data_IF_002028370813
#
_entry.id   IF_002028370813
#
_cell.length_a   1.000
_cell.length_b   1.000
_cell.length_c   1.000
_cell.angle_alpha   90.00
_cell.angle_beta   90.00
_cell.angle_gamma   90.00
#
_symmetry.space_group_name_H-M   'P 1'
#
loop_
_entity.id
_entity.type
_entity.pdbx_description
1 polymer ?
#
# COMPACT_ATOMS: atom_id res chain seq x y z
N UNK A 1 -13.90 9.24 -11.40
CA UNK A 1 -14.37 9.01 -10.07
C UNK A 1 -14.55 7.28 -9.90
N UNK A 2 -13.47 6.63 -9.68
CA UNK A 2 -13.58 5.23 -9.69
C UNK A 2 -14.45 4.51 -8.25
N UNK A 3 -15.37 4.57 -8.73
CA UNK A 3 -16.82 3.65 -8.03
C UNK A 3 -15.51 2.12 -7.95
N UNK A 4 -14.85 2.00 -6.33
CA UNK A 4 -14.10 1.07 -6.61
C UNK A 4 -14.91 -0.64 -6.20
N UNK A 5 -16.22 -0.75 -6.56
CA UNK A 5 -16.83 -1.67 -6.34
C UNK A 5 -16.60 -2.88 -4.94
N UNK A 6 -16.61 -2.09 -4.16
CA UNK A 6 -15.85 -2.55 -3.14
C UNK A 6 -17.04 -3.34 -1.83
N UNK A 7 -17.31 -4.41 -2.37
CA UNK A 7 -18.13 -5.36 -1.45
C UNK A 7 -18.66 -4.81 -0.27
N UNK A 8 -19.41 -5.03 0.54
CA UNK A 8 -19.21 -4.65 2.16
C UNK A 8 -18.82 -4.97 3.21
N UNK A 9 -18.39 -6.65 2.60
CA UNK A 9 -17.37 -7.17 3.64
C UNK A 9 -16.42 -7.11 3.21
N UNK A 10 -15.11 -6.53 2.14
CA UNK A 10 -13.88 -5.81 2.11
C UNK A 10 -13.91 -4.61 2.98
N UNK A 11 -14.41 -3.53 3.30
CA UNK A 11 -15.24 -2.66 4.27
C UNK A 11 -15.06 -2.76 5.08
N UNK A 12 -16.07 -3.87 6.06
CA UNK A 12 -16.18 -4.68 7.06
C UNK A 12 -14.44 -4.52 7.56
N UNK A 13 -14.11 -5.99 6.46
CA UNK A 13 -12.49 -6.31 7.11
C UNK A 13 -11.31 -5.32 7.31
N UNK A 14 -11.43 -4.35 6.21
CA UNK A 14 -11.00 -3.33 6.46
C UNK A 14 -11.06 -2.42 8.19
N UNK A 15 -11.87 -2.00 7.83
CA UNK A 15 -12.67 -1.36 9.21
C UNK A 15 -12.43 -2.39 10.54
N UNK A 16 -12.19 -3.75 10.79
CA UNK A 16 -11.65 -4.57 11.73
C UNK A 16 -10.56 -4.46 12.12
N UNK A 17 -9.69 -4.60 10.50
CA UNK A 17 -8.30 -4.75 10.93
C UNK A 17 -7.62 -3.53 11.22
N UNK A 18 -7.67 -1.93 10.90
CA UNK A 18 -7.64 -1.04 10.93
C UNK A 18 -8.00 0.09 11.33
N UNK A 19 -8.73 -0.05 12.35
CA UNK A 19 -9.76 0.93 12.96
C UNK A 19 -9.44 2.64 12.71
N UNK A 20 -8.37 2.97 12.31
CA UNK A 20 -7.81 4.19 12.43
C UNK A 20 -8.40 5.19 10.98
N UNK A 21 -8.15 4.12 9.65
CA UNK A 21 -8.96 4.52 8.49
C UNK A 21 -10.29 5.65 8.67
N UNK A 22 -11.25 5.35 9.69
CA UNK A 22 -12.01 5.86 9.85
C UNK A 22 -11.96 7.12 10.53
N UNK A 23 -10.62 7.42 11.06
CA UNK A 23 -10.06 9.27 11.25
C UNK A 23 -9.81 9.51 10.51
N UNK A 24 -9.23 8.78 8.54
CA UNK A 24 -8.98 9.33 7.89
C UNK A 24 -10.19 10.33 7.11
N UNK A 25 -9.94 10.69 6.22
CA UNK A 25 -10.47 11.56 5.07
C UNK A 25 -11.02 10.90 3.91
N UNK A 26 -12.59 10.51 3.91
CA UNK A 26 -12.56 9.41 2.49
C UNK A 26 -12.07 10.04 1.42
N UNK A 27 -11.36 11.31 0.71
CA UNK A 27 -10.73 11.79 -0.57
C UNK A 27 -9.30 11.04 -0.54
N UNK A 28 -8.76 11.44 1.01
CA UNK A 28 -6.95 10.72 1.11
C UNK A 28 -7.33 8.94 1.37
N UNK A 29 -7.77 8.08 1.82
CA UNK A 29 -8.08 7.06 1.73
C UNK A 29 -8.51 6.47 0.31
N UNK A 30 -9.48 7.38 -0.46
CA UNK A 30 -9.53 6.76 -1.47
C UNK A 30 -8.48 7.35 -3.07
N UNK A 31 -7.43 8.15 -2.67
CA UNK A 31 -6.20 8.32 -2.90
C UNK A 31 -4.93 7.06 -2.62
N UNK A 32 -5.15 7.16 -1.22
CA UNK A 32 -4.28 6.25 -1.48
C UNK A 32 -4.02 4.87 -1.67
N UNK A 33 -5.85 4.30 -1.75
CA UNK A 33 -6.27 3.59 -2.61
C UNK A 33 -5.34 3.18 -3.78
N UNK A 34 -6.13 4.35 -4.80
CA UNK A 34 -6.15 4.41 -5.91
C UNK A 34 -4.06 4.61 -6.37
N UNK A 35 -3.30 5.28 -5.74
CA UNK A 35 -1.71 5.19 -5.50
C UNK A 35 -1.32 3.44 -5.44
N UNK A 36 -1.78 3.26 -4.75
CA UNK A 36 -1.43 1.52 -4.23
C UNK A 36 -1.63 0.76 -5.41
N UNK A 37 -3.10 0.71 -5.93
CA UNK A 37 -3.75 0.12 -6.82
C UNK A 37 -2.75 0.06 -8.17
N UNK A 38 -2.89 1.67 -8.25
CA UNK A 38 -1.93 1.54 -9.85
C UNK A 38 -0.50 1.36 -9.59
N UNK A 39 -0.01 0.90 -8.39
CA UNK A 39 1.49 0.27 -8.21
C UNK A 39 1.46 -1.08 -8.38
N UNK A 40 0.55 -1.54 -8.55
CA UNK A 40 0.29 -3.05 -8.89
C UNK A 40 0.10 -3.94 -7.64
N UNK A 41 -0.19 -3.35 -6.39
CA UNK A 41 -0.85 -3.91 -5.33
C UNK A 41 -2.49 -4.36 -5.60
N UNK A 42 -2.68 -5.58 -5.07
CA UNK A 42 -4.09 -6.19 -5.01
C UNK A 42 -4.82 -5.55 -3.92
N UNK A 43 -6.22 -5.36 -4.06
CA UNK A 43 -6.89 -5.02 -2.36
C UNK A 43 -7.12 -5.84 -1.68
N UNK A 44 -6.90 -7.48 -2.62
CA UNK A 44 -6.59 -8.55 -1.44
C UNK A 44 -5.10 -7.96 -0.09
N UNK A 45 -4.09 -7.86 -0.72
CA UNK A 45 -2.74 -7.40 0.16
C UNK A 45 -3.24 -6.12 0.72
N UNK A 46 -3.89 -5.10 0.25
CA UNK A 46 -4.14 -4.32 1.22
C UNK A 46 -4.75 -4.14 2.34
N UNK A 47 -5.90 -5.41 2.07
CA UNK A 47 -6.86 -5.73 3.37
C UNK A 47 -5.83 -6.31 3.93
N UNK A 48 -5.17 -7.21 3.72
CA UNK A 48 -4.10 -8.67 4.39
C UNK A 48 -3.28 -7.51 5.40
N UNK A 49 -2.80 -6.06 4.87
CA UNK A 49 -1.75 -5.11 5.34
C UNK A 49 -2.27 -4.14 5.48
N UNK A 50 -3.14 -3.51 6.12
CA UNK A 50 -3.45 -2.31 5.92
C UNK A 50 -2.71 -0.97 6.32
N UNK A 51 -1.86 -1.48 7.09
CA UNK A 51 -0.71 -0.35 7.56
C UNK A 51 -0.25 0.64 6.65
N UNK A 52 -0.16 0.02 5.06
CA UNK A 52 0.65 0.62 4.21
C UNK A 52 -0.31 1.98 4.30
N UNK A 53 -1.86 2.01 4.43
CA UNK A 53 -2.48 3.18 4.57
C UNK A 53 -2.09 3.95 5.71
N UNK A 54 -1.58 3.98 6.47
CA UNK A 54 -1.08 4.50 7.67
C UNK A 54 -0.38 6.14 7.19
N UNK A 55 0.68 5.53 5.84
CA UNK A 55 1.80 6.76 5.59
C UNK A 55 1.42 7.83 4.93
N UNK A 56 1.84 8.73 4.58
CA UNK A 56 1.18 9.87 3.72
C UNK A 56 1.29 9.45 2.46
N UNK A 57 0.91 10.16 1.50
CA UNK A 57 0.95 9.71 0.34
C UNK A 57 1.84 10.05 -0.56
N UNK A 58 2.96 10.75 -0.54
CA UNK A 58 4.49 10.57 -0.60
C UNK A 58 5.03 9.69 -0.63
N UNK A 59 4.89 9.30 0.78
CA UNK A 59 5.75 8.38 1.04
C UNK A 59 5.55 7.05 0.30
N UNK A 60 4.41 6.64 0.40
CA UNK A 60 3.52 5.54 -0.72
C UNK A 60 4.40 6.09 -1.87
N UNK A 61 4.05 6.61 -2.78
CA UNK A 61 4.26 7.17 -4.53
C UNK A 61 5.71 7.28 -4.51
N UNK A 62 6.33 7.59 -3.29
CA UNK A 62 8.25 7.64 -3.82
C UNK A 62 8.62 5.99 -3.63
N UNK A 63 7.95 5.42 -2.44
CA UNK A 63 8.41 3.89 -2.76
C UNK A 63 8.04 3.11 -3.94
N UNK A 64 6.96 3.55 -4.25
CA UNK A 64 6.30 2.86 -5.53
C UNK A 64 7.32 2.67 -6.52
N UNK A 65 7.77 4.35 -6.95
CA UNK A 65 8.54 4.64 -7.61
C UNK A 65 9.69 3.75 -7.94
N UNK A 66 10.85 3.75 -6.52
CA UNK A 66 11.78 3.27 -6.41
C UNK A 66 11.34 1.33 -6.81
N UNK A 67 10.65 1.01 -6.43
CA UNK A 67 10.32 -0.70 -6.23
C UNK A 67 9.98 -1.02 -7.82
N UNK A 68 9.27 -0.27 -8.64
CA UNK A 68 8.84 -0.49 -10.23
C UNK A 68 10.18 -0.34 -10.71
N UNK A 69 11.14 0.75 -10.62
CA UNK A 69 12.65 0.70 -10.89
C UNK A 69 13.56 -0.60 -10.90
N UNK A 70 13.70 -1.08 -9.70
CA UNK A 70 14.22 -2.24 -9.76
C UNK A 70 13.14 -2.90 -9.81
N UNK A 71 12.00 -3.59 -10.82
CA UNK A 71 11.01 -4.56 -10.85
C UNK A 71 10.88 -5.51 -9.61
N UNK A 72 10.13 -4.37 -8.38
CA UNK A 72 9.87 -5.63 -8.00
C UNK A 72 8.47 -6.35 -7.88
N UNK A 73 8.30 -7.43 -7.65
CA UNK A 73 6.84 -7.97 -7.47
C UNK A 73 6.38 -8.35 -6.47
N UNK A 74 5.31 -7.41 -6.04
CA UNK A 74 4.44 -7.58 -4.86
C UNK A 74 3.52 -9.10 -4.77
N UNK A 75 3.63 -9.88 -6.08
CA UNK A 75 3.19 -11.07 -6.08
C UNK A 75 3.58 -12.21 -5.17
N UNK A 76 4.78 -12.22 -5.22
CA UNK A 76 6.13 -12.86 -4.75
C UNK A 76 6.15 -12.57 -3.58
N UNK A 77 6.76 -11.34 -3.10
CA UNK A 77 7.07 -10.82 -1.88
C UNK A 77 6.39 -10.11 -0.95
N UNK A 78 5.01 -9.25 -1.70
CA UNK A 78 4.34 -8.74 -0.51
C UNK A 78 4.68 -7.55 -0.25
N UNK A 79 3.74 -6.96 0.38
CA UNK A 79 3.70 -4.80 0.57
C UNK A 79 4.37 -4.60 1.89
N UNK A 80 4.83 -5.88 2.54
CA UNK A 80 5.61 -5.12 4.02
C UNK A 80 6.86 -4.38 3.70
N UNK A 81 7.18 -4.30 2.43
CA UNK A 81 8.85 -3.60 2.07
C UNK A 81 8.26 -1.91 1.89
N UNK A 82 6.16 -1.41 2.05
CA UNK A 82 6.25 0.08 2.77
C UNK A 82 6.41 0.32 3.95
N UNK A 83 6.15 -0.67 4.55
CA UNK A 83 6.32 -0.54 6.10
C UNK A 83 7.71 -0.18 6.79
N UNK A 84 8.83 -0.79 6.09
CA UNK A 84 10.13 -0.64 6.49
C UNK A 84 10.75 0.47 6.98
N UNK A 85 11.44 0.70 7.88
CA UNK A 85 12.25 1.92 8.54
C UNK A 85 13.04 2.13 6.93
N UNK A 86 13.16 3.58 6.87
CA UNK A 86 14.07 4.51 5.33
C UNK A 86 15.24 3.28 5.31
N UNK A 87 16.05 2.99 6.72
CA UNK A 87 17.48 2.26 6.67
C UNK A 87 17.10 1.09 6.08
N UNK A 88 16.05 0.51 6.60
CA UNK A 88 15.61 -0.82 6.33
C UNK A 88 15.18 -1.42 4.61
N UNK A 89 14.45 0.01 4.34
CA UNK A 89 13.87 0.30 2.97
C UNK A 89 15.67 0.41 1.67
N UNK A 90 15.90 1.00 1.86
CA UNK A 90 17.44 1.34 1.73
C UNK A 90 18.13 0.11 0.75
N UNK A 91 18.29 -0.50 2.13
CA UNK A 91 19.22 -1.79 2.07
C UNK A 91 18.49 -3.16 1.63
N UNK A 92 16.95 -3.08 1.28
CA UNK A 92 16.44 -4.25 0.70
C UNK A 92 16.82 -4.10 -0.93
N UNK A 93 16.44 -2.10 -1.08
CA UNK A 93 16.85 -2.09 -2.67
C UNK A 93 17.64 -2.46 -2.66
N UNK A 94 18.88 -2.54 -1.96
CA UNK A 94 20.43 -2.56 -2.65
C UNK A 94 20.43 -4.10 -2.96
N UNK A 95 19.47 -4.71 -1.91
CA UNK A 95 19.97 -6.15 -2.12
C UNK A 95 19.11 -7.02 -3.41
N UNK A 96 18.07 -6.08 -3.70
CA UNK A 96 17.57 -6.33 -5.30
C UNK A 96 17.62 -5.91 -6.55
N UNK A 97 18.86 -5.00 -6.55
CA UNK A 97 19.65 -4.27 -7.39
C UNK A 97 21.42 -5.00 -7.63
N UNK A 98 20.98 -5.87 -6.87
CA UNK A 98 22.42 -6.55 -7.24
C UNK A 98 22.36 -7.96 -7.49
#
# INVERSE_FOLDING_TARGET
>A
MVSLGCQKAYVKNLILRYPVVLCIGKDTVSSKLDYLLKGGITMKQILDKPKALAYSTQNITGRLEVLKRVGYDFQRNGINVLDFSRKRFVAEMEKLDA
#
